data_IF_126358005228
#
_entry.id   IF_126358005228
#
_cell.length_a   1.000
_cell.length_b   1.000
_cell.length_c   1.000
_cell.angle_alpha   90.00
_cell.angle_beta   90.00
_cell.angle_gamma   90.00
#
_symmetry.space_group_name_H-M   'P 1'
#
loop_
_entity.id
_entity.type
_entity.pdbx_description
1 polymer ?
#
# COMPACT_ATOMS: atom_id res chain seq x y z
N UNK A 1 12.06 25.74 -2.61
CA UNK A 1 11.24 25.34 -3.25
C UNK A 1 9.68 25.58 -3.03
N UNK A 2 9.13 25.62 -3.69
CA UNK A 2 7.46 25.63 -2.97
C UNK A 2 6.88 24.21 -2.75
N UNK A 3 5.70 24.12 -1.84
CA UNK A 3 5.15 22.68 -1.97
C UNK A 3 4.87 22.35 -3.50
N UNK A 4 4.09 23.02 -4.04
CA UNK A 4 3.72 23.28 -5.55
C UNK A 4 4.73 22.71 -6.80
N UNK A 5 5.65 23.11 -6.11
CA UNK A 5 6.87 22.77 -7.16
C UNK A 5 7.49 21.19 -6.98
N UNK A 6 7.39 21.02 -5.83
CA UNK A 6 7.58 19.49 -5.12
C UNK A 6 6.56 18.67 -5.90
N UNK A 7 5.07 18.74 -5.52
CA UNK A 7 3.99 18.02 -5.97
C UNK A 7 4.05 17.85 -7.28
N UNK A 8 4.14 19.16 -8.22
CA UNK A 8 4.45 18.74 -9.88
C UNK A 8 5.21 17.46 -10.01
N UNK A 9 6.68 17.78 -9.10
CA UNK A 9 7.72 17.25 -9.64
C UNK A 9 7.60 15.69 -9.49
N UNK A 10 7.46 15.16 -8.38
CA UNK A 10 6.86 13.87 -7.95
C UNK A 10 5.58 13.71 -8.90
N UNK A 11 4.46 13.88 -9.33
CA UNK A 11 3.73 13.57 -10.26
C UNK A 11 4.38 13.23 -11.33
N UNK A 12 5.05 14.42 -11.73
CA UNK A 12 6.02 14.10 -13.23
C UNK A 12 6.79 12.79 -13.39
N UNK A 13 7.45 12.41 -12.00
CA UNK A 13 8.58 11.48 -11.71
C UNK A 13 7.86 9.86 -11.22
N UNK A 14 7.00 10.00 -10.61
CA UNK A 14 6.37 8.69 -10.85
C UNK A 14 4.89 8.01 -11.53
N UNK A 15 4.31 9.39 -11.81
CA UNK A 15 2.91 9.06 -12.55
C UNK A 15 2.01 8.86 -11.84
N UNK A 16 1.97 9.16 -10.64
CA UNK A 16 1.20 9.24 -9.50
C UNK A 16 0.66 10.88 -8.85
N UNK A 17 -0.96 10.57 -8.83
CA UNK A 17 -1.46 12.05 -7.54
C UNK A 17 -0.56 11.82 -6.30
N UNK A 18 -0.22 13.12 -5.56
CA UNK A 18 0.43 13.12 -4.27
C UNK A 18 -0.18 12.33 -3.37
N UNK A 19 -1.75 12.09 -3.30
CA UNK A 19 -2.29 11.57 -2.86
C UNK A 19 -2.61 9.74 -2.75
N UNK A 20 -2.18 9.70 -3.98
CA UNK A 20 -2.11 8.69 -4.52
C UNK A 20 -0.82 7.77 -3.80
N UNK A 21 0.24 8.86 -3.98
CA UNK A 21 1.63 8.41 -3.55
C UNK A 21 1.38 8.07 -1.80
N UNK A 22 1.31 8.93 -1.44
CA UNK A 22 0.44 8.93 0.31
C UNK A 22 -0.14 7.35 0.46
N UNK A 23 -1.02 7.42 0.05
CA UNK A 23 -1.92 6.18 -0.21
C UNK A 23 -0.61 5.08 -0.25
N UNK A 24 -0.38 4.73 -1.48
CA UNK A 24 0.53 3.46 -1.79
C UNK A 24 1.68 3.83 -0.83
N UNK A 25 2.46 4.17 0.15
CA UNK A 25 3.18 4.34 1.33
C UNK A 25 2.47 3.69 2.13
N UNK A 26 1.22 3.99 2.91
CA UNK A 26 0.45 3.87 3.66
C UNK A 26 0.15 2.26 3.44
N UNK A 27 -0.04 2.02 2.31
CA UNK A 27 -0.71 0.39 1.99
C UNK A 27 0.73 -0.63 1.95
N UNK A 28 1.43 -0.58 1.53
CA UNK A 28 2.98 -0.66 1.59
C UNK A 28 3.31 -1.05 2.93
N UNK A 29 3.37 -0.31 4.17
CA UNK A 29 3.51 0.05 5.74
C UNK A 29 2.24 -1.04 6.21
N UNK A 30 1.20 -0.92 5.91
CA UNK A 30 0.17 -2.34 6.01
C UNK A 30 0.46 -3.58 5.85
N UNK A 31 0.72 -4.10 4.15
CA UNK A 31 1.07 -4.76 4.01
C UNK A 31 2.11 -6.01 4.77
N UNK A 32 2.74 -4.61 5.47
CA UNK A 32 3.90 -5.41 6.13
C UNK A 32 3.76 -5.73 7.72
N UNK A 33 2.92 -5.38 8.38
CA UNK A 33 1.88 -5.16 9.92
C UNK A 33 1.04 -6.73 9.52
N UNK A 34 0.21 -6.30 8.58
CA UNK A 34 -0.69 -7.85 7.86
C UNK A 34 0.19 -9.32 7.89
N UNK A 35 1.12 -9.32 7.78
CA UNK A 35 2.14 -10.31 7.39
C UNK A 35 2.55 -10.91 9.26
N UNK A 36 3.03 -9.83 9.90
CA UNK A 36 3.17 -9.78 11.73
C UNK A 36 2.12 -11.02 12.20
N UNK A 37 0.81 -10.79 11.60
CA UNK A 37 -0.36 -11.28 12.07
C UNK A 37 -0.53 -11.25 13.88
N UNK A 38 0.22 -9.62 14.41
CA UNK A 38 0.28 -9.26 15.24
C UNK A 38 -1.39 -8.48 15.95
N UNK A 39 -2.05 -7.58 14.67
CA UNK A 39 -2.59 -7.24 14.90
C UNK A 39 -4.25 -7.14 14.24
N UNK A 40 -5.07 -6.65 14.43
CA UNK A 40 -6.30 -7.08 13.98
C UNK A 40 -6.08 -5.88 12.76
N UNK A 41 -7.20 -6.32 11.32
CA UNK A 41 -7.37 -5.66 9.92
C UNK A 41 -7.57 -4.44 10.07
N UNK A 42 -8.21 -3.74 11.16
CA UNK A 42 -9.19 -2.69 11.40
C UNK A 42 -8.22 -1.75 11.98
N UNK A 43 -7.00 -2.36 12.94
CA UNK A 43 -6.19 -1.63 13.96
C UNK A 43 -4.96 -1.21 12.91
N UNK A 44 -4.51 -2.45 11.99
CA UNK A 44 -3.28 -2.10 10.98
C UNK A 44 -4.10 -0.64 10.08
N UNK A 45 -5.83 -0.73 9.83
CA UNK A 45 -6.02 0.42 8.86
C UNK A 45 -5.58 1.70 9.81
N UNK A 46 -6.03 2.24 11.24
CA UNK A 46 -5.79 3.19 11.49
C UNK A 46 -4.51 3.86 11.89
N UNK A 47 -3.43 2.77 12.20
CA UNK A 47 -2.10 2.55 12.38
C UNK A 47 -1.05 3.06 10.98
N UNK A 48 -2.03 2.69 10.05
CA UNK A 48 -1.53 3.23 8.82
C UNK A 48 -1.81 4.35 8.37
N UNK A 49 -2.59 5.23 8.97
CA UNK A 49 -3.08 6.20 8.60
C UNK A 49 -4.74 6.56 7.93
N UNK A 50 -5.00 5.32 7.65
CA UNK A 50 -6.80 5.64 7.04
C UNK A 50 -7.76 6.30 8.28
N UNK A 51 -9.11 6.54 7.76
CA UNK A 51 -10.11 7.28 8.65
C UNK A 51 -11.09 5.70 8.91
N UNK A 52 -10.94 4.86 7.68
CA UNK A 52 -11.95 3.66 8.00
C UNK A 52 -11.87 2.45 7.69
N UNK A 53 -11.37 1.51 8.25
CA UNK A 53 -11.08 -0.09 7.71
C UNK A 53 -11.74 -0.36 6.49
N UNK A 54 -13.03 -0.11 6.30
CA UNK A 54 -13.72 -0.62 5.06
C UNK A 54 -13.44 0.30 3.96
N UNK A 55 -12.30 1.20 3.43
CA UNK A 55 -11.94 2.16 2.89
C UNK A 55 -10.58 1.78 2.77
N UNK A 56 -9.68 1.28 3.82
CA UNK A 56 -9.00 0.64 3.68
C UNK A 56 -8.76 -0.46 2.93
N UNK A 57 -9.49 -1.60 3.34
CA UNK A 57 -9.97 -2.97 2.44
C UNK A 57 -10.42 -2.79 0.95
N UNK A 58 -10.64 -1.89 0.15
CA UNK A 58 -10.97 -1.40 -0.69
C UNK A 58 -9.63 -0.85 -1.60
N UNK A 59 -8.86 -0.51 -0.83
CA UNK A 59 -7.63 0.32 -2.06
C UNK A 59 -6.80 -0.45 -1.81
N UNK A 60 -6.40 -1.36 -0.24
CA UNK A 60 -5.51 -2.66 -0.23
C UNK A 60 -5.67 -3.52 -1.23
N UNK A 61 -7.39 -3.58 -1.40
CA UNK A 61 -7.64 -5.09 -2.35
C UNK A 61 -7.36 -4.35 -3.89
N UNK A 62 -7.45 -2.90 -4.32
CA UNK A 62 -7.08 -2.14 -5.33
C UNK A 62 -5.81 -3.12 -6.17
N UNK A 63 -4.67 -2.33 -5.12
CA UNK A 63 -3.33 -2.54 -5.30
C UNK A 63 -2.60 -3.76 -5.50
N UNK A 64 -3.10 -4.37 -4.26
CA UNK A 64 -2.25 -5.80 -3.69
C UNK A 64 -2.99 -6.77 -4.69
N UNK A 65 -4.16 -6.70 -5.36
CA UNK A 65 -5.25 -8.13 -6.02
C UNK A 65 -5.74 -8.70 -4.97
N UNK A 66 -5.28 -8.77 -3.41
CA UNK A 66 -6.23 -9.39 -2.43
C UNK A 66 -6.31 -8.39 -1.17
N UNK A 67 -7.58 -9.31 -0.69
CA UNK A 67 -8.24 -8.74 0.62
C UNK A 67 -6.95 -8.81 1.47
N UNK A 68 -6.93 -7.08 3.07
CA UNK A 68 -5.97 -8.08 3.87
C UNK A 68 -5.78 -9.34 4.61
N UNK A 69 -6.98 -10.04 4.57
CA UNK A 69 -7.09 -10.88 5.39
C UNK A 69 -6.92 -12.36 4.67
N UNK A 70 -7.19 -12.53 2.97
CA UNK A 70 -6.21 -12.76 2.07
C UNK A 70 -4.80 -13.03 2.11
N UNK A 71 -4.09 -11.91 2.38
CA UNK A 71 -2.50 -11.36 2.12
C UNK A 71 -1.86 -11.72 3.83
N UNK A 72 -3.16 -11.75 5.14
CA UNK A 72 -2.46 -12.19 6.21
C UNK A 72 -2.57 -14.04 6.23
N UNK A 73 -3.18 -14.22 5.64
CA UNK A 73 -3.60 -15.71 5.94
C UNK A 73 -2.93 -16.35 5.10
N UNK A 74 -2.06 -15.55 3.81
CA UNK A 74 -1.43 -16.28 3.23
C UNK A 74 0.29 -16.89 3.94
N UNK A 75 0.87 -18.03 4.13
CA UNK A 75 1.83 -18.27 4.54
C UNK A 75 2.82 -17.81 3.13
N UNK A 76 2.70 -17.68 2.25
CA UNK A 76 3.48 -16.54 1.38
C UNK A 76 4.73 -16.35 1.93
N UNK A 77 4.77 -15.68 3.22
CA UNK A 77 6.42 -15.52 3.40
C UNK A 77 7.16 -16.35 4.34
N UNK A 78 7.65 -17.50 3.81
CA UNK A 78 8.69 -18.23 3.92
C UNK A 78 10.04 -18.00 3.93
N UNK A 79 10.48 -16.38 3.31
CA UNK A 79 11.36 -15.43 3.60
C UNK A 79 11.29 -13.94 3.39
N UNK A 80 11.85 -13.56 4.24
CA UNK A 80 11.40 -12.15 4.36
C UNK A 80 11.58 -11.24 3.06
N UNK A 81 12.60 -11.97 2.31
CA UNK A 81 12.78 -11.37 0.76
C UNK A 81 11.59 -11.33 -0.25
N UNK A 82 11.01 -12.18 0.19
CA UNK A 82 9.53 -12.35 -1.37
C UNK A 82 8.78 -11.10 -1.31
N UNK A 83 8.40 -10.93 0.43
CA UNK A 83 7.35 -9.31 0.93
C UNK A 83 7.99 -8.47 -0.08
N UNK A 84 9.02 -7.68 -0.08
CA UNK A 84 9.55 -6.76 -0.79
C UNK A 84 9.05 -6.55 -2.17
N UNK A 85 9.83 -8.19 -2.64
CA UNK A 85 9.16 -8.27 -4.24
C UNK A 85 7.77 -8.10 -4.43
N UNK A 86 6.75 -8.75 -3.82
CA UNK A 86 5.47 -8.77 -4.01
C UNK A 86 4.71 -7.13 -3.89
N UNK A 87 5.52 -6.58 -3.01
CA UNK A 87 5.13 -4.98 -2.39
C UNK A 87 5.72 -3.93 -4.29
N UNK A 88 7.11 -4.38 -4.68
CA UNK A 88 7.46 -3.94 -5.71
C UNK A 88 7.04 -3.83 -7.08
N UNK A 89 6.40 -5.18 -7.78
CA UNK A 89 6.25 -5.85 -8.30
C UNK A 89 4.52 -5.26 -8.81
N UNK A 90 3.94 -5.01 -7.83
CA UNK A 90 2.60 -4.37 -7.87
C UNK A 90 2.61 -2.99 -7.96
N UNK A 91 3.67 -1.85 -7.90
CA UNK A 91 4.01 -0.60 -7.94
C UNK A 91 4.20 0.13 -8.70
N UNK A 92 4.69 -0.64 -9.98
CA UNK A 92 4.64 0.18 -11.12
C UNK A 92 4.05 0.03 -12.45
N UNK A 93 2.70 -0.36 -12.20
CA UNK A 93 1.96 -0.35 -13.52
C UNK A 93 1.57 0.97 -14.23
N UNK A 94 2.10 1.63 -14.28
CA UNK A 94 1.83 2.88 -15.27
C UNK A 94 0.85 2.37 -16.19
N UNK A 95 -0.20 3.53 -15.79
CA UNK A 95 -1.69 4.04 -16.20
C UNK A 95 -1.15 3.81 -18.10
N UNK A 96 -0.84 3.05 -18.71
CA UNK A 96 -1.66 2.94 -20.11
C UNK A 96 -2.91 2.73 -19.82
N UNK A 97 -3.83 3.70 -20.50
CA UNK A 97 -5.07 3.83 -21.09
C UNK A 97 -5.36 5.13 -21.01
#
# INVERSE_FOLDING_TARGET
MSRSNLLKKLTSLSGYGPNELIRLVRLKHAARLLVTNEHMIAEIAYMTGFNSPSYFSKCFQQQFKLTPKEFADKNIVSAREDIEELINRNGFSSGES
#
